data_IF_879309791274
#
_entry.id   IF_879309791274
#
_cell.length_a   1.000
_cell.length_b   1.000
_cell.length_c   1.000
_cell.angle_alpha   90.00
_cell.angle_beta   90.00
_cell.angle_gamma   90.00
#
_symmetry.space_group_name_H-M   'P 1'
#
loop_
_entity.id
_entity.type
_entity.pdbx_description
1 polymer ?
#
# COMPACT_ATOMS: atom_id res chain seq x y z
N UNK A 1 1.40 -41.29 -97.85
CA UNK A 1 1.37 -41.96 -96.12
C UNK A 1 3.24 -40.96 -95.41
N UNK A 2 2.81 -41.08 -94.32
CA UNK A 2 4.00 -40.83 -93.40
C UNK A 2 4.83 -39.53 -93.31
N UNK A 3 4.99 -38.83 -92.56
CA UNK A 3 5.67 -37.94 -91.81
C UNK A 3 6.97 -37.38 -92.14
N UNK A 4 7.34 -36.08 -91.82
CA UNK A 4 8.32 -35.66 -90.80
C UNK A 4 9.22 -36.27 -90.43
N UNK A 5 10.52 -34.88 -90.28
CA UNK A 5 10.53 -34.29 -89.83
C UNK A 5 11.09 -32.49 -90.70
N UNK A 6 11.68 -31.39 -90.45
CA UNK A 6 11.31 -30.36 -89.23
C UNK A 6 12.85 -29.36 -88.95
N UNK A 7 12.47 -28.22 -88.71
CA UNK A 7 13.41 -27.27 -88.08
C UNK A 7 13.31 -25.68 -87.83
N UNK A 8 12.79 -25.66 -86.77
CA UNK A 8 13.11 -24.17 -86.40
C UNK A 8 13.28 -24.06 -84.70
N UNK A 9 14.15 -23.06 -84.33
CA UNK A 9 14.79 -22.68 -83.13
C UNK A 9 13.75 -21.88 -82.16
N UNK A 10 13.38 -21.90 -80.86
CA UNK A 10 12.29 -21.28 -80.03
C UNK A 10 12.77 -20.15 -79.65
N UNK A 11 11.19 -19.17 -79.75
CA UNK A 11 11.69 -17.86 -79.13
C UNK A 11 11.11 -17.76 -77.62
N UNK A 12 11.48 -17.45 -76.84
CA UNK A 12 11.12 -17.16 -75.44
C UNK A 12 9.60 -16.40 -75.42
N UNK A 13 8.68 -17.03 -75.23
CA UNK A 13 7.70 -16.56 -74.47
C UNK A 13 7.28 -16.31 -73.41
N UNK A 14 7.91 -15.10 -72.69
CA UNK A 14 7.64 -14.70 -71.41
C UNK A 14 5.73 -14.50 -70.78
N UNK A 15 5.78 -15.70 -69.78
CA UNK A 15 4.74 -15.90 -69.33
C UNK A 15 4.37 -14.24 -68.18
N UNK A 16 3.86 -13.57 -68.71
CA UNK A 16 3.44 -12.52 -67.94
C UNK A 16 2.67 -12.67 -66.69
N UNK A 17 2.98 -13.18 -65.70
CA UNK A 17 2.40 -13.36 -64.53
C UNK A 17 0.92 -11.80 -64.63
N UNK A 18 0.12 -11.96 -64.13
CA UNK A 18 -0.82 -10.77 -64.36
C UNK A 18 -0.35 -10.20 -62.75
N UNK A 19 -0.80 -9.27 -62.56
CA UNK A 19 -0.35 -8.79 -61.31
C UNK A 19 -1.50 -9.50 -60.19
N UNK A 20 -1.61 -10.05 -59.35
CA UNK A 20 -2.72 -10.18 -58.31
C UNK A 20 -3.63 -8.73 -57.97
N UNK A 21 -4.76 -9.20 -57.96
CA UNK A 21 -5.73 -7.82 -57.83
C UNK A 21 -5.62 -7.11 -56.71
N UNK A 22 -5.02 -5.56 -56.88
CA UNK A 22 -5.42 -5.21 -55.58
C UNK A 22 -6.28 -5.84 -54.37
N UNK A 23 -5.67 -6.09 -53.36
CA UNK A 23 -6.27 -6.08 -52.46
C UNK A 23 -6.31 -5.45 -51.18
N UNK A 24 -7.78 -4.90 -50.17
CA UNK A 24 -7.17 -4.81 -49.00
C UNK A 24 -6.29 -5.72 -48.06
N UNK A 25 -6.00 -5.14 -46.38
CA UNK A 25 -4.97 -6.18 -46.07
C UNK A 25 -5.62 -5.77 -44.08
N UNK A 26 -5.91 -6.19 -43.53
CA UNK A 26 -6.36 -5.95 -42.15
C UNK A 26 -5.44 -6.69 -40.92
N UNK A 27 -4.76 -5.28 -40.80
CA UNK A 27 -3.79 -5.19 -39.55
C UNK A 27 -3.97 -4.35 -38.14
N UNK A 28 -3.50 -5.05 -37.19
CA UNK A 28 -3.93 -4.24 -36.15
C UNK A 28 -5.36 -4.86 -35.17
N UNK A 29 -5.88 -4.71 -35.37
CA UNK A 29 -7.53 -5.83 -35.38
C UNK A 29 -6.95 -6.85 -33.90
N UNK A 30 -7.75 -6.62 -32.69
CA UNK A 30 -7.38 -7.42 -31.63
C UNK A 30 -8.54 -8.75 -31.57
N UNK A 31 -8.25 -9.53 -31.45
CA UNK A 31 -8.88 -11.04 -31.66
C UNK A 31 -9.68 -11.20 -29.83
N UNK A 32 -8.83 -9.99 -29.02
CA UNK A 32 -10.38 -9.98 -27.83
C UNK A 32 -9.45 -8.97 -26.90
N UNK A 33 -10.61 -7.96 -26.59
CA UNK A 33 -10.25 -7.30 -25.30
C UNK A 33 -11.16 -7.11 -24.21
N UNK A 34 -10.48 -6.77 -23.15
CA UNK A 34 -10.79 -7.45 -21.82
C UNK A 34 -11.01 -5.94 -21.48
N UNK A 35 -12.00 -5.60 -20.38
CA UNK A 35 -12.49 -4.49 -19.86
C UNK A 35 -11.90 -4.49 -18.04
N UNK A 36 -12.03 -5.59 -18.62
CA UNK A 36 -11.53 -6.12 -16.55
C UNK A 36 -12.88 -5.66 -15.47
N UNK A 37 -12.35 -4.97 -14.39
CA UNK A 37 -13.25 -4.20 -13.68
C UNK A 37 -13.92 -2.99 -14.72
N UNK A 38 -15.05 -2.77 -14.33
CA UNK A 38 -15.94 -1.68 -14.93
C UNK A 38 -17.37 -0.96 -13.83
N UNK A 39 -17.30 0.58 -13.58
CA UNK A 39 -18.93 0.63 -12.60
C UNK A 39 -19.45 0.70 -14.27
N UNK A 40 -21.12 0.64 -13.63
CA UNK A 40 -21.95 0.85 -14.39
C UNK A 40 -22.50 1.62 -15.04
N UNK A 41 -22.66 2.84 -14.43
CA UNK A 41 -22.35 4.73 -15.15
C UNK A 41 -20.97 5.23 -15.31
N UNK A 42 -19.85 4.56 -16.01
CA UNK A 42 -19.04 4.64 -16.27
C UNK A 42 -19.13 6.26 -17.66
N UNK A 43 -18.65 7.60 -17.66
CA UNK A 43 -19.10 8.73 -19.02
C UNK A 43 -17.79 8.14 -19.70
N UNK A 44 -18.70 7.87 -21.14
CA UNK A 44 -17.65 7.48 -22.34
C UNK A 44 -16.96 6.75 -22.61
N UNK A 45 -16.04 6.34 -23.64
CA UNK A 45 -15.38 5.46 -24.42
C UNK A 45 -14.66 4.39 -22.83
N UNK A 46 -14.77 3.40 -22.90
CA UNK A 46 -14.00 2.29 -22.01
C UNK A 46 -12.84 1.66 -22.76
N UNK A 47 -13.09 1.62 -24.11
CA UNK A 47 -12.07 0.74 -24.78
C UNK A 47 -11.76 1.59 -26.43
N UNK A 48 -10.59 1.55 -27.13
CA UNK A 48 -10.25 1.90 -28.44
C UNK A 48 -9.50 0.78 -28.83
N UNK A 49 -10.40 0.25 -30.11
CA UNK A 49 -10.44 -0.81 -30.63
C UNK A 49 -10.02 -0.50 -32.41
N UNK A 50 -8.93 -0.53 -33.40
CA UNK A 50 -8.58 -0.19 -34.58
C UNK A 50 -7.85 -0.98 -35.45
N UNK A 51 -7.85 -0.29 -36.63
CA UNK A 51 -7.29 -1.61 -37.54
C UNK A 51 -6.40 -0.69 -38.09
N UNK A 52 -5.63 -1.20 -39.18
CA UNK A 52 -4.86 -0.81 -40.51
C UNK A 52 -5.54 -1.11 -41.49
N UNK A 53 -5.45 -0.39 -42.56
CA UNK A 53 -5.48 -1.34 -44.14
C UNK A 53 -4.00 -1.03 -44.56
N UNK A 54 -3.35 -1.87 -44.53
CA UNK A 54 -1.47 -2.52 -45.22
C UNK A 54 -2.16 -2.52 -46.87
N UNK A 55 -3.33 -2.87 -47.48
CA UNK A 55 -3.22 -3.36 -48.84
C UNK A 55 -3.05 -1.97 -49.99
N UNK A 56 -3.36 -2.47 -51.15
CA UNK A 56 -3.44 -1.81 -52.37
C UNK A 56 -4.49 -1.21 -52.79
N UNK A 57 -5.44 -1.73 -52.05
CA UNK A 57 -7.14 -1.47 -52.61
C UNK A 57 -7.84 -0.97 -51.40
N UNK A 58 -9.27 0.01 -51.20
CA UNK A 58 -9.71 0.32 -50.19
C UNK A 58 -10.53 -0.90 -49.57
N UNK A 59 -10.49 -0.16 -48.44
CA UNK A 59 -11.47 -1.66 -47.45
C UNK A 59 -12.43 -1.11 -47.24
N UNK A 60 -13.82 -1.44 -47.49
CA UNK A 60 -15.09 -1.30 -46.79
C UNK A 60 -15.34 -1.46 -45.81
N UNK A 61 -15.88 -1.31 -44.77
CA UNK A 61 -16.51 -2.13 -43.83
C UNK A 61 -18.22 -1.43 -43.92
N UNK A 62 -18.67 -2.44 -43.68
CA UNK A 62 -20.42 -2.08 -44.18
C UNK A 62 -21.32 -1.82 -43.51
N UNK A 63 -20.93 -3.07 -41.77
CA UNK A 63 -21.64 -2.79 -40.40
C UNK A 63 -21.17 -2.96 -39.05
N UNK A 64 -20.73 -2.40 -38.47
CA UNK A 64 -20.79 -3.16 -37.02
C UNK A 64 -21.51 -3.44 -36.21
N UNK A 65 -21.65 -4.54 -35.00
CA UNK A 65 -22.29 -5.02 -34.49
C UNK A 65 -22.14 -6.02 -33.00
N UNK A 66 -22.42 -5.60 -32.24
CA UNK A 66 -22.30 -6.34 -30.96
C UNK A 66 -23.20 -7.90 -30.58
N UNK A 67 -22.56 -8.89 -30.40
CA UNK A 67 -23.69 -10.03 -30.46
C UNK A 67 -23.15 -10.39 -29.04
N UNK A 68 -24.34 -11.15 -28.35
CA UNK A 68 -24.63 -10.89 -27.10
C UNK A 68 -24.71 -9.63 -26.12
N UNK A 69 -23.88 -9.02 -26.16
CA UNK A 69 -24.60 -7.84 -24.98
C UNK A 69 -25.04 -6.56 -25.35
N UNK A 70 -25.97 -6.46 -25.08
CA UNK A 70 -27.37 -5.43 -25.63
C UNK A 70 -26.35 -3.88 -24.91
N UNK A 71 -25.62 -3.51 -24.34
CA UNK A 71 -25.07 -2.73 -23.18
C UNK A 71 -24.02 -2.17 -24.00
N UNK A 72 -23.41 -2.58 -25.10
CA UNK A 72 -22.46 -1.84 -26.24
C UNK A 72 -22.33 -1.09 -26.91
N UNK A 73 -21.84 0.06 -27.09
CA UNK A 73 -22.41 0.66 -28.39
C UNK A 73 -20.87 1.20 -28.98
N UNK A 74 -20.71 1.75 -30.55
CA UNK A 74 -19.70 2.70 -30.69
C UNK A 74 -19.54 3.84 -30.24
N UNK A 75 -18.63 4.79 -30.06
CA UNK A 75 -18.96 6.37 -29.73
C UNK A 75 -17.57 7.04 -29.88
N UNK A 76 -17.59 8.00 -31.05
CA UNK A 76 -18.76 7.90 -32.02
C UNK A 76 -19.09 7.13 -32.45
N UNK A 77 -20.33 7.06 -32.84
CA UNK A 77 -21.27 6.13 -33.56
C UNK A 77 -20.64 6.36 -35.10
N UNK A 78 -20.20 5.60 -35.83
CA UNK A 78 -19.46 5.79 -37.32
C UNK A 78 -20.94 5.67 -37.93
N UNK A 79 -20.57 6.60 -39.50
CA UNK A 79 -21.19 6.46 -40.52
C UNK A 79 -21.16 5.26 -41.50
N UNK A 80 -21.95 3.94 -41.64
CA UNK A 80 -21.28 3.12 -42.43
C UNK A 80 -22.58 3.20 -44.04
N UNK A 81 -21.77 2.69 -45.21
CA UNK A 81 -20.24 1.68 -44.85
C UNK A 81 -19.17 3.00 -45.23
N UNK A 82 -18.24 2.62 -44.32
CA UNK A 82 -16.81 3.22 -44.21
C UNK A 82 -15.89 3.14 -44.98
N UNK A 83 -14.98 3.85 -45.89
CA UNK A 83 -14.04 3.37 -46.58
C UNK A 83 -12.66 3.59 -46.16
N UNK A 84 -12.19 2.68 -45.77
CA UNK A 84 -10.53 2.70 -45.40
C UNK A 84 -9.72 2.71 -46.31
N UNK A 85 -8.85 4.02 -46.82
CA UNK A 85 -7.92 3.94 -47.87
C UNK A 85 -6.73 2.99 -47.78
N UNK A 86 -6.17 2.75 -48.85
CA UNK A 86 -4.91 1.73 -48.58
C UNK A 86 -3.85 3.12 -47.72
N UNK A 87 -3.04 2.13 -46.99
CA UNK A 87 -2.09 2.40 -46.01
C UNK A 87 -2.88 3.35 -44.76
N UNK A 88 -4.13 3.46 -45.17
CA UNK A 88 -5.06 4.47 -43.92
C UNK A 88 -5.40 3.50 -42.42
N UNK A 89 -5.95 4.27 -41.60
CA UNK A 89 -6.25 3.60 -40.12
C UNK A 89 -7.84 4.35 -39.90
N UNK A 90 -8.07 3.16 -39.11
CA UNK A 90 -9.53 3.71 -38.39
C UNK A 90 -9.30 3.46 -36.82
N UNK A 91 -9.92 3.95 -35.73
CA UNK A 91 -10.12 3.71 -34.69
C UNK A 91 -11.77 4.12 -34.10
N UNK A 92 -12.51 3.12 -33.12
CA UNK A 92 -13.80 3.77 -32.58
C UNK A 92 -13.42 3.41 -31.18
N UNK A 93 -14.01 4.27 -30.61
CA UNK A 93 -14.45 4.22 -29.15
C UNK A 93 -15.72 3.14 -28.72
N UNK A 94 -15.45 2.09 -27.82
CA UNK A 94 -16.38 1.45 -27.35
C UNK A 94 -17.27 2.08 -25.99
N UNK A 95 -18.08 2.01 -25.79
CA UNK A 95 -18.60 2.65 -24.38
C UNK A 95 -19.46 1.26 -24.22
N UNK A 96 -19.58 0.61 -22.99
CA UNK A 96 -20.57 0.29 -22.18
C UNK A 96 -21.01 0.54 -21.09
N UNK A 97 -22.10 0.64 -20.88
CA UNK A 97 -23.61 0.90 -19.87
C UNK A 97 -24.45 -0.19 -19.36
N UNK A 98 -23.59 -1.10 -18.79
CA UNK A 98 -24.17 -2.28 -18.11
C UNK A 98 -25.58 -1.98 -17.58
N UNK A 99 -26.78 -2.05 -17.38
CA UNK A 99 -27.39 -1.58 -15.96
C UNK A 99 -27.39 -3.04 -15.00
N UNK A 100 -26.57 -4.11 -14.98
CA UNK A 100 -26.81 -5.00 -14.09
C UNK A 100 -24.77 -5.52 -13.86
N UNK A 101 -24.90 -5.85 -12.68
CA UNK A 101 -23.56 -6.50 -12.29
C UNK A 101 -23.02 -7.54 -12.41
N UNK A 102 -21.83 -7.95 -12.53
CA UNK A 102 -21.11 -9.32 -12.60
C UNK A 102 -20.75 -9.51 -13.99
N UNK A 103 -20.25 -10.64 -14.33
CA UNK A 103 -19.52 -10.82 -15.03
C UNK A 103 -20.23 -11.06 -17.08
N UNK A 104 -19.57 -10.21 -17.86
CA UNK A 104 -20.40 -10.41 -19.10
C UNK A 104 -19.21 -10.88 -20.28
N UNK A 105 -19.54 -11.32 -21.55
CA UNK A 105 -19.35 -11.40 -22.82
C UNK A 105 -20.16 -10.71 -23.98
N UNK A 106 -19.34 -10.58 -24.82
CA UNK A 106 -20.14 -10.25 -26.39
C UNK A 106 -18.66 -10.36 -27.43
N UNK A 107 -19.57 -10.47 -28.67
CA UNK A 107 -18.12 -10.59 -30.09
C UNK A 107 -18.63 -8.84 -30.55
N UNK A 108 -18.03 -8.55 -30.53
CA UNK A 108 -17.66 -7.09 -31.97
C UNK A 108 -17.97 -7.96 -32.90
N UNK A 109 -18.66 -7.74 -34.43
CA UNK A 109 -18.29 -8.09 -35.53
C UNK A 109 -18.51 -6.68 -36.34
N UNK A 110 -17.35 -6.43 -37.44
CA UNK A 110 -16.90 -5.86 -38.48
C UNK A 110 -17.41 -6.56 -39.64
N UNK A 111 -18.72 -6.18 -40.43
CA UNK A 111 -18.42 -7.07 -42.03
C UNK A 111 -17.28 -5.95 -42.78
N UNK A 112 -17.23 -6.88 -43.68
CA UNK A 112 -15.40 -5.93 -44.47
C UNK A 112 -15.77 -6.65 -45.61
N UNK A 113 -15.39 -5.95 -47.08
CA UNK A 113 -15.18 -6.13 -48.05
C UNK A 113 -13.99 -7.54 -48.27
N UNK A 114 -13.44 -7.93 -47.07
CA UNK A 114 -12.15 -9.01 -47.55
C UNK A 114 -13.02 -10.11 -46.30
N UNK A 115 -14.37 -10.02 -45.63
CA UNK A 115 -15.33 -10.93 -44.88
C UNK A 115 -15.01 -10.37 -43.60
N UNK A 116 -15.80 -10.65 -42.58
CA UNK A 116 -16.15 -10.65 -41.36
C UNK A 116 -14.68 -10.75 -40.34
N UNK A 117 -14.47 -9.36 -39.20
CA UNK A 117 -13.48 -9.37 -38.17
C UNK A 117 -14.50 -9.67 -36.83
N UNK A 118 -13.71 -10.33 -36.11
CA UNK A 118 -14.58 -10.74 -34.70
C UNK A 118 -13.63 -9.95 -33.68
N UNK A 119 -13.98 -9.53 -32.83
CA UNK A 119 -13.43 -9.47 -31.63
C UNK A 119 -14.24 -10.14 -30.54
N UNK A 120 -13.61 -10.85 -29.50
CA UNK A 120 -14.29 -10.85 -27.96
C UNK A 120 -14.18 -10.18 -27.18
N UNK A 121 -15.01 -9.13 -26.36
CA UNK A 121 -15.04 -8.89 -25.65
C UNK A 121 -15.96 -9.24 -24.19
N UNK A 122 -14.98 -9.03 -23.41
CA UNK A 122 -16.01 -9.61 -21.85
C UNK A 122 -15.41 -8.12 -20.37
N UNK A 123 -16.07 -8.47 -19.69
CA UNK A 123 -15.07 -7.84 -18.05
C UNK A 123 -16.07 -8.01 -16.85
N UNK A 124 -16.38 -7.35 -15.75
CA UNK A 124 -17.28 -7.21 -14.81
C UNK A 124 -17.45 -6.71 -14.63
N UNK A 125 -19.15 -6.24 -14.14
CA UNK A 125 -19.61 -5.16 -14.24
C UNK A 125 -19.57 -4.69 -12.15
N UNK A 126 -19.69 -3.50 -11.83
CA UNK A 126 -19.55 -3.93 -10.10
C UNK A 126 -19.87 -2.20 -9.85
N UNK A 127 -21.12 -2.24 -9.32
CA UNK A 127 -21.76 -0.81 -8.97
C UNK A 127 -21.62 -0.49 -7.33
N UNK A 128 -20.99 -1.93 -6.83
CA UNK A 128 -20.63 -1.03 -5.29
C UNK A 128 -19.99 -2.45 -5.40
N UNK A 129 -18.72 -2.14 -4.29
CA UNK A 129 -17.68 -2.51 -3.41
C UNK A 129 -17.79 -2.62 -2.27
N UNK A 130 -17.78 -3.40 -1.29
CA UNK A 130 -17.53 -3.93 0.22
C UNK A 130 -16.23 -4.53 0.13
N UNK A 131 -15.54 -4.07 0.45
CA UNK A 131 -13.93 -4.05 1.50
C UNK A 131 -14.76 -4.59 3.11
N UNK A 132 -14.11 -6.07 3.38
CA UNK A 132 -14.31 -6.11 5.08
C UNK A 132 -12.99 -6.26 5.38
N UNK A 133 -13.19 -5.38 6.81
CA UNK A 133 -12.06 -5.80 7.01
C UNK A 133 -12.46 -6.38 9.19
N UNK A 134 -11.42 -7.28 9.76
CA UNK A 134 -11.57 -7.49 10.35
C UNK A 134 -9.80 -7.38 11.32
N UNK A 135 -10.23 -6.49 12.68
CA UNK A 135 -9.08 -6.93 13.44
C UNK A 135 -9.03 -7.77 14.22
N UNK A 136 -7.54 -8.50 13.54
CA UNK A 136 -6.87 -9.76 14.41
C UNK A 136 -6.84 -9.82 15.65
N UNK A 137 -7.39 -10.78 16.61
CA UNK A 137 -7.01 -10.74 17.85
C UNK A 137 -5.27 -11.02 18.04
N UNK A 138 -5.17 -9.82 19.02
CA UNK A 138 -3.98 -9.70 19.29
C UNK A 138 -2.97 -10.32 18.49
N UNK A 139 -2.10 -9.85 17.65
CA UNK A 139 -0.43 -9.91 17.29
C UNK A 139 0.00 -9.68 18.15
N UNK A 140 0.90 -10.40 19.14
CA UNK A 140 1.77 -10.70 19.49
C UNK A 140 2.76 -9.18 19.25
N UNK A 141 3.18 -8.73 20.45
CA UNK A 141 3.71 -7.54 20.12
C UNK A 141 5.22 -7.37 21.25
N UNK A 142 6.56 -7.24 19.78
CA UNK A 142 7.91 -6.88 20.11
C UNK A 142 8.15 -5.41 20.65
N UNK A 143 8.27 -5.24 21.96
CA UNK A 143 8.37 -3.43 21.59
C UNK A 143 10.12 -3.28 22.28
N UNK A 144 10.62 -2.66 21.30
CA UNK A 144 12.24 -2.32 21.71
C UNK A 144 12.40 -0.99 21.94
N UNK A 145 12.39 -0.66 23.14
CA UNK A 145 12.61 0.83 23.32
C UNK A 145 14.17 1.03 23.47
N UNK A 146 14.50 2.15 23.00
CA UNK A 146 15.72 2.55 23.17
C UNK A 146 15.71 4.01 23.82
N UNK A 147 16.50 4.22 24.94
CA UNK A 147 16.59 5.28 25.72
C UNK A 147 18.21 5.71 25.81
N UNK A 148 17.87 7.29 25.35
CA UNK A 148 19.42 7.98 25.09
C UNK A 148 19.69 7.82 26.91
N UNK A 149 21.21 7.37 27.00
CA UNK A 149 22.03 7.66 27.94
C UNK A 149 22.93 8.68 28.54
N UNK A 150 22.94 9.52 27.56
CA UNK A 150 23.25 10.81 27.50
C UNK A 150 23.48 11.85 28.96
N UNK A 151 24.69 12.45 28.83
CA UNK A 151 24.59 13.36 30.20
C UNK A 151 23.94 14.64 30.29
N UNK A 152 22.99 15.11 29.16
CA UNK A 152 21.87 15.76 29.03
C UNK A 152 20.93 15.30 29.26
N UNK A 153 20.64 13.84 29.18
CA UNK A 153 19.12 13.05 29.86
C UNK A 153 19.23 12.80 30.66
N UNK A 154 20.21 13.58 31.83
CA UNK A 154 20.32 13.82 32.99
C UNK A 154 18.60 14.50 34.14
N UNK A 155 17.66 15.13 33.42
CA UNK A 155 16.71 15.58 33.81
C UNK A 155 15.50 15.11 33.12
N UNK A 156 15.81 14.43 32.09
CA UNK A 156 14.67 13.84 31.62
C UNK A 156 14.76 12.28 32.56
N UNK A 157 15.81 11.65 32.74
CA UNK A 157 15.81 10.20 33.25
C UNK A 157 14.70 10.34 34.91
N UNK A 158 15.02 11.54 35.38
CA UNK A 158 14.33 11.69 36.37
C UNK A 158 12.99 11.53 36.23
N UNK A 159 12.28 12.19 35.54
CA UNK A 159 10.83 12.31 35.31
C UNK A 159 10.17 10.95 34.76
N UNK A 160 11.09 10.46 33.61
CA UNK A 160 10.97 9.13 32.53
C UNK A 160 10.85 7.89 33.86
N UNK A 161 11.13 8.13 35.10
CA UNK A 161 10.83 6.68 35.52
C UNK A 161 9.54 6.58 36.20
N UNK A 162 8.55 7.80 36.53
CA UNK A 162 7.47 8.19 37.16
C UNK A 162 6.05 7.81 35.97
N UNK A 163 6.65 8.77 34.33
CA UNK A 163 5.62 8.26 33.82
C UNK A 163 5.83 6.57 33.35
N UNK A 164 6.94 5.55 33.22
CA UNK A 164 6.84 4.61 32.77
C UNK A 164 6.74 3.67 33.70
N UNK A 165 6.22 4.42 35.01
CA UNK A 165 5.65 3.36 36.14
C UNK A 165 4.13 3.03 35.97
N UNK A 166 3.74 4.40 35.65
CA UNK A 166 1.95 4.44 35.42
C UNK A 166 1.30 3.33 33.76
N UNK A 167 2.78 4.10 33.00
CA UNK A 167 2.68 3.19 31.16
C UNK A 167 2.68 1.53 31.53
N UNK A 168 3.92 1.38 32.10
CA UNK A 168 3.90 0.14 32.67
C UNK A 168 2.80 -1.34 33.16
N UNK A 169 2.29 0.08 33.85
CA UNK A 169 0.94 -0.65 34.76
C UNK A 169 -0.26 -0.79 34.01
N UNK A 170 -0.49 0.35 33.41
CA UNK A 170 -1.26 0.06 32.12
C UNK A 170 -1.34 -1.01 30.85
N UNK A 171 0.00 -0.95 30.65
CA UNK A 171 0.11 -2.42 29.74
C UNK A 171 0.57 -3.41 29.99
N UNK A 172 0.10 -3.64 31.31
CA UNK A 172 0.06 -4.68 32.70
C UNK A 172 -1.36 -4.97 32.36
N UNK A 173 -2.19 -4.02 32.63
CA UNK A 173 -3.50 -3.97 32.85
C UNK A 173 -4.50 -4.67 31.61
N UNK A 174 -4.14 -4.50 30.16
CA UNK A 174 -5.06 -4.64 29.17
C UNK A 174 -4.45 -5.76 28.46
N UNK A 175 -3.35 -6.57 29.16
CA UNK A 175 -3.44 -8.01 28.31
C UNK A 175 -3.13 -8.55 27.42
N UNK A 176 -2.45 -7.63 26.58
CA UNK A 176 -1.80 -8.46 25.26
C UNK A 176 -0.86 -9.21 25.47
N UNK A 177 0.20 -10.23 24.89
CA UNK A 177 0.88 -11.30 24.35
C UNK A 177 2.12 -10.26 23.71
N UNK A 178 2.66 -9.58 25.01
CA UNK A 178 3.68 -8.72 24.55
C UNK A 178 5.11 -8.96 25.43
N UNK A 179 6.56 -9.00 25.14
CA UNK A 179 7.52 -8.76 25.25
C UNK A 179 8.32 -7.06 24.94
N UNK A 180 8.61 -6.67 25.92
CA UNK A 180 9.77 -5.36 25.64
C UNK A 180 11.03 -5.59 26.21
N UNK A 181 11.92 -5.17 25.12
CA UNK A 181 13.46 -5.19 25.47
C UNK A 181 14.03 -3.69 25.65
N UNK A 182 15.07 -3.37 26.28
CA UNK A 182 15.27 -2.17 26.41
C UNK A 182 16.78 -2.55 25.70
N UNK A 183 17.14 -1.06 25.10
CA UNK A 183 18.74 -0.55 24.49
C UNK A 183 19.06 0.59 24.62
N UNK A 184 20.54 0.81 24.95
CA UNK A 184 20.92 2.40 24.54
C UNK A 184 21.18 2.32 23.00
N UNK A 185 21.57 3.98 22.47
CA UNK A 185 21.91 4.25 21.42
C UNK A 185 23.23 3.95 20.96
N UNK A 186 24.41 2.99 22.24
CA UNK A 186 25.56 2.96 22.21
C UNK A 186 26.38 1.68 21.43
N UNK A 187 26.97 2.42 20.45
CA UNK A 187 27.98 1.02 20.17
C UNK A 187 28.66 0.50 21.31
N UNK A 188 28.97 1.08 22.00
CA UNK A 188 30.24 0.48 22.52
C UNK A 188 29.14 -1.11 23.40
N UNK A 189 27.73 -0.75 23.80
CA UNK A 189 27.10 -1.91 24.19
C UNK A 189 26.93 -2.54 23.06
N UNK A 190 27.03 -2.57 22.14
CA UNK A 190 26.69 -3.29 20.95
C UNK A 190 25.28 -3.80 20.46
N UNK A 191 24.53 -3.18 20.74
CA UNK A 191 22.72 -3.87 20.04
C UNK A 191 22.16 -4.70 21.13
N UNK A 192 23.05 -4.80 22.12
CA UNK A 192 22.70 -5.81 23.08
C UNK A 192 21.44 -5.62 23.85
N UNK A 193 19.93 -6.30 23.85
CA UNK A 193 19.23 -5.92 24.85
C UNK A 193 20.03 -5.79 26.60
N UNK A 194 19.56 -4.93 26.77
CA UNK A 194 20.09 -4.41 28.88
C UNK A 194 19.83 -6.10 29.47
N UNK A 195 20.30 -6.37 30.28
CA UNK A 195 19.87 -7.54 31.00
C UNK A 195 19.34 -7.30 32.53
N UNK A 196 18.74 -7.73 32.97
CA UNK A 196 18.01 -8.08 34.79
C UNK A 196 19.50 -8.78 35.59
N UNK A 197 19.44 -8.41 36.68
CA UNK A 197 20.40 -9.07 37.55
C UNK A 197 20.53 -10.43 37.99
N UNK A 198 19.09 -11.24 37.32
CA UNK A 198 18.48 -12.71 37.12
C UNK A 198 19.08 -13.25 35.44
N UNK A 199 19.48 -12.11 34.88
CA UNK A 199 20.31 -12.45 33.51
C UNK A 199 19.12 -12.37 32.46
N UNK A 200 17.62 -12.16 32.47
CA UNK A 200 16.53 -11.95 31.37
C UNK A 200 16.83 -11.02 30.77
N UNK A 201 16.82 -10.14 29.36
CA UNK A 201 17.40 -9.19 28.81
C UNK A 201 16.11 -8.78 27.81
N UNK A 202 14.16 -9.63 27.93
CA UNK A 202 13.27 -8.61 27.71
C UNK A 202 12.44 -8.93 29.20
N UNK A 203 11.13 -8.84 29.46
CA UNK A 203 10.00 -8.81 30.15
C UNK A 203 9.18 -9.39 29.27
N UNK A 204 7.76 -10.04 29.73
CA UNK A 204 6.80 -10.74 29.19
C UNK A 204 5.72 -10.29 30.07
N UNK A 205 4.56 -10.20 29.42
CA UNK A 205 3.09 -10.28 30.57
C UNK A 205 3.09 -11.39 31.41
N UNK A 206 3.75 -12.46 30.99
CA UNK A 206 3.44 -13.84 31.59
C UNK A 206 4.31 -13.70 32.84
N UNK A 207 5.06 -12.83 33.10
CA UNK A 207 6.14 -12.80 34.33
C UNK A 207 5.61 -12.24 35.18
N UNK A 208 6.01 -12.70 37.12
CA UNK A 208 5.17 -11.62 37.69
C UNK A 208 6.56 -10.42 37.98
N UNK A 209 5.44 -9.69 38.91
CA UNK A 209 6.36 -8.23 38.77
C UNK A 209 6.60 -7.25 37.21
N UNK A 210 6.37 -7.73 36.30
CA UNK A 210 6.88 -7.09 35.19
C UNK A 210 7.19 -5.86 35.14
N UNK A 211 6.11 -5.07 36.15
CA UNK A 211 6.54 -3.39 35.79
C UNK A 211 7.37 -3.28 36.43
N UNK A 212 8.12 -3.85 37.86
CA UNK A 212 9.39 -3.55 38.07
C UNK A 212 10.67 -3.70 37.50
N UNK A 213 10.22 -4.97 36.72
CA UNK A 213 11.33 -5.68 35.67
C UNK A 213 11.39 -4.39 34.58
N UNK A 214 10.51 -4.28 33.83
CA UNK A 214 10.65 -3.36 32.88
C UNK A 214 11.42 -1.78 33.56
N UNK A 215 11.01 -0.94 34.51
CA UNK A 215 11.43 -0.18 35.14
C UNK A 215 13.04 -0.22 35.42
N UNK A 216 13.53 -1.45 35.76
CA UNK A 216 14.88 -1.62 36.16
C UNK A 216 15.21 -1.92 35.02
N UNK A 217 14.92 -2.63 33.90
CA UNK A 217 15.41 -2.53 32.60
C UNK A 217 15.30 -1.35 32.32
N UNK A 218 14.38 0.04 32.13
CA UNK A 218 14.86 1.04 31.51
C UNK A 218 15.35 1.95 32.29
N UNK A 219 15.96 1.83 33.62
CA UNK A 219 17.07 3.03 34.26
C UNK A 219 18.02 2.67 33.46
N UNK A 220 18.56 3.00 32.54
CA UNK A 220 19.58 3.11 32.12
C UNK A 220 20.59 4.16 32.10
N UNK A 221 20.31 5.05 33.12
CA UNK A 221 21.21 6.53 33.75
C UNK A 221 21.57 7.62 32.93
N UNK A 222 22.33 8.17 33.14
CA UNK A 222 22.83 9.13 32.53
C UNK A 222 24.25 9.68 32.26
N UNK A 223 24.69 8.30 32.83
CA UNK A 223 26.47 8.30 32.60
C UNK A 223 27.25 7.59 31.36
N UNK A 224 26.21 7.68 29.99
CA UNK A 224 26.57 7.00 28.56
C UNK A 224 27.73 7.80 27.65
N UNK A 225 28.34 7.18 27.14
CA UNK A 225 29.59 7.54 26.21
C UNK A 225 29.18 8.37 25.05
N UNK A 226 27.75 8.80 24.98
CA UNK A 226 27.24 10.19 24.18
C UNK A 226 27.13 9.57 22.71
N UNK A 227 27.07 8.56 22.76
CA UNK A 227 26.82 8.06 21.08
C UNK A 227 25.67 8.31 20.63
N UNK A 228 25.29 8.61 20.06
CA UNK A 228 23.94 8.80 18.98
C UNK A 228 23.43 7.94 18.48
N UNK A 229 23.70 6.36 18.31
CA UNK A 229 23.45 5.88 16.91
C UNK A 229 22.37 4.33 17.04
N UNK A 230 21.36 5.57 17.06
CA UNK A 230 20.24 4.95 17.84
C UNK A 230 19.52 3.93 16.57
N UNK A 231 19.24 4.44 15.76
CA UNK A 231 18.95 3.87 14.16
C UNK A 231 19.51 2.27 13.88
N UNK A 232 21.03 2.68 14.26
CA UNK A 232 21.93 1.40 13.98
C UNK A 232 21.90 0.54 15.32
N UNK A 233 21.70 0.90 16.55
CA UNK A 233 21.78 0.17 17.54
C UNK A 233 20.27 -0.63 17.15
N UNK A 234 19.10 -0.53 16.98
CA UNK A 234 17.52 -0.96 16.38
C UNK A 234 17.94 -2.01 15.28
N UNK A 235 18.53 -1.43 14.32
CA UNK A 235 19.27 -2.30 13.21
C UNK A 235 19.75 -4.17 13.29
N UNK A 236 20.71 -3.79 14.54
CA UNK A 236 21.80 -4.54 14.88
C UNK A 236 20.73 -5.52 16.03
N UNK A 237 20.38 -4.83 16.76
CA UNK A 237 19.63 -5.77 17.84
C UNK A 237 18.95 -6.25 17.21
N UNK A 238 17.88 -6.23 16.20
CA UNK A 238 17.21 -6.96 15.50
C UNK A 238 17.37 -7.82 14.44
N UNK A 239 18.64 -7.77 14.37
CA UNK A 239 19.33 -8.63 12.56
C UNK A 239 20.73 -9.22 13.51
N UNK A 240 21.80 -8.64 13.22
CA UNK A 240 23.34 -9.15 13.63
C UNK A 240 23.04 -9.73 15.81
N UNK A 241 22.37 -9.53 16.28
CA UNK A 241 21.68 -10.19 17.64
C UNK A 241 20.62 -11.04 17.57
N UNK A 242 20.02 -10.73 16.63
CA UNK A 242 18.43 -11.32 17.02
C UNK A 242 18.52 -12.85 17.32
N UNK A 243 19.66 -13.99 16.57
CA UNK A 243 19.93 -14.63 16.96
C UNK A 243 20.88 -15.42 17.69
N UNK A 244 21.41 -14.36 18.39
CA UNK A 244 22.65 -14.54 19.40
C UNK A 244 22.26 -13.99 20.77
N UNK A 245 22.99 -12.83 21.41
CA UNK A 245 22.80 -12.06 22.53
C UNK A 245 21.22 -11.41 22.85
N UNK A 246 20.32 -11.18 21.93
CA UNK A 246 18.96 -11.20 21.87
C UNK A 246 18.13 -12.33 21.38
N UNK A 247 18.59 -13.38 21.45
CA UNK A 247 17.94 -14.79 21.46
C UNK A 247 16.13 -14.97 22.03
N UNK A 248 15.17 -15.05 20.95
CA UNK A 248 13.95 -15.50 21.56
C UNK A 248 12.93 -13.73 22.33
N UNK A 249 13.81 -12.92 21.91
CA UNK A 249 13.31 -11.54 21.48
C UNK A 249 11.71 -11.39 20.43
N UNK A 250 12.65 -11.36 19.20
CA UNK A 250 11.85 -11.34 18.20
C UNK A 250 10.95 -12.66 17.68
N UNK A 251 9.98 -12.36 17.89
CA UNK A 251 8.53 -13.41 17.94
C UNK A 251 8.21 -13.37 16.06
N UNK A 252 8.50 -14.57 15.22
CA UNK A 252 7.97 -14.44 13.98
C UNK A 252 6.17 -14.33 13.85
N UNK A 253 5.58 -14.49 14.73
CA UNK A 253 4.08 -13.79 14.62
C UNK A 253 3.40 -13.11 15.45
N UNK A 254 4.58 -11.84 16.00
CA UNK A 254 4.68 -10.65 16.54
C UNK A 254 4.76 -9.56 15.42
N UNK A 255 3.45 -8.24 15.72
CA UNK A 255 3.91 -6.88 15.70
C UNK A 255 5.32 -6.71 16.16
N UNK A 256 6.06 -5.48 15.64
CA UNK A 256 7.12 -5.00 16.32
C UNK A 256 6.75 -3.29 16.40
N UNK A 257 7.05 -3.03 17.73
CA UNK A 257 7.14 -1.78 18.11
C UNK A 257 8.34 -1.19 17.82
N UNK A 258 8.77 0.50 17.62
CA UNK A 258 10.63 0.28 18.19
C UNK A 258 10.31 1.89 18.58
N UNK A 259 10.33 1.98 20.07
CA UNK A 259 10.00 3.73 20.49
C UNK A 259 11.16 4.35 20.93
N UNK A 260 12.06 5.09 20.52
CA UNK A 260 13.02 5.82 20.72
C UNK A 260 12.72 6.72 21.87
N UNK A 261 13.36 6.76 23.06
CA UNK A 261 13.70 8.58 23.94
C UNK A 261 14.71 8.90 23.87
N UNK A 262 14.49 10.12 23.31
CA UNK A 262 16.21 10.69 23.26
C UNK A 262 15.90 12.47 22.75
N UNK A 263 16.36 13.41 23.59
CA UNK A 263 16.70 14.35 23.15
C UNK A 263 17.74 15.41 22.32
N UNK A 264 17.69 14.12 21.36
CA UNK A 264 18.43 14.83 20.40
C UNK A 264 18.34 13.60 18.91
N UNK A 265 18.91 14.03 17.53
CA UNK A 265 18.60 13.15 16.49
C UNK A 265 19.84 12.11 16.68
N UNK A 266 19.25 11.37 16.03
CA UNK A 266 20.22 10.42 15.40
C UNK A 266 21.46 10.52 14.41
N UNK A 267 22.68 9.89 14.67
CA UNK A 267 24.13 9.95 14.00
C UNK A 267 24.54 8.79 13.28
N UNK A 268 23.38 7.99 12.99
CA UNK A 268 24.00 6.51 12.69
C UNK A 268 23.82 6.80 11.48
N UNK A 269 25.27 5.93 10.79
CA UNK A 269 25.56 5.96 9.11
C UNK A 269 24.31 5.54 7.93
N UNK A 270 24.09 6.07 7.40
CA UNK A 270 22.59 5.75 6.02
C UNK A 270 22.24 6.88 6.29
N UNK A 271 20.98 6.66 5.35
CA UNK A 271 19.64 7.40 4.94
C UNK A 271 18.67 6.63 5.90
N UNK A 272 17.76 7.85 6.39
CA UNK A 272 16.33 7.74 6.76
C UNK A 272 15.73 6.63 6.01
N UNK A 273 15.24 6.63 4.86
CA UNK A 273 14.67 5.13 3.75
C UNK A 273 16.05 3.86 3.88
N UNK A 274 17.01 3.99 3.71
CA UNK A 274 17.27 2.82 4.23
C UNK A 274 17.18 1.87 6.11
N UNK A 275 16.88 2.89 7.00
CA UNK A 275 16.50 2.21 8.19
C UNK A 275 15.17 1.99 7.39
N UNK A 276 14.48 3.02 7.71
CA UNK A 276 12.55 2.32 6.89
C UNK A 276 12.67 1.28 6.39
N UNK A 277 13.42 0.76 5.26
CA UNK A 277 12.88 -0.55 4.82
C UNK A 277 13.70 -1.17 5.45
N UNK A 278 14.93 -1.28 5.93
CA UNK A 278 15.59 -2.43 6.67
C UNK A 278 14.57 -3.28 8.05
N UNK A 279 13.87 -1.85 8.40
CA UNK A 279 13.01 -1.93 9.67
C UNK A 279 11.52 -3.02 8.81
N UNK A 280 11.09 -2.62 7.60
CA UNK A 280 10.19 -3.10 7.15
C UNK A 280 10.83 -4.61 6.75
N UNK A 281 11.52 -4.69 6.43
CA UNK A 281 12.38 -6.10 6.12
C UNK A 281 12.19 -7.31 7.26
N UNK A 282 12.29 -7.22 8.35
CA UNK A 282 11.74 -7.37 9.95
C UNK A 282 10.79 -8.11 9.91
N UNK A 283 9.76 -8.24 8.70
CA UNK A 283 8.49 -8.69 8.55
C UNK A 283 8.03 -8.82 7.68
N UNK A 284 7.12 -9.45 7.11
CA UNK A 284 6.52 -10.24 5.70
C UNK A 284 5.02 -10.12 5.98
N UNK A 285 4.75 -10.62 4.58
CA UNK A 285 2.96 -10.89 4.25
C UNK A 285 2.22 -10.16 5.68
N UNK A 286 0.95 -10.60 6.02
CA UNK A 286 0.32 -9.72 6.74
C UNK A 286 1.03 -9.08 7.78
N UNK A 287 1.91 -9.05 8.38
CA UNK A 287 2.71 -8.04 9.11
C UNK A 287 3.31 -7.27 9.21
N UNK A 288 3.16 -6.58 7.87
CA UNK A 288 4.18 -4.98 7.91
C UNK A 288 4.42 -4.01 8.13
N UNK A 289 3.05 -4.09 9.37
CA UNK A 289 3.06 -2.78 10.18
C UNK A 289 4.13 -3.04 10.67
N UNK A 290 5.34 -2.52 10.69
CA UNK A 290 6.63 -2.10 12.35
C UNK A 290 6.11 -0.71 12.23
N UNK A 291 5.32 -0.33 13.10
CA UNK A 291 5.43 1.03 14.00
C UNK A 291 6.92 1.68 15.03
N UNK A 292 7.43 2.81 14.34
CA UNK A 292 8.04 3.57 14.99
C UNK A 292 7.23 4.86 15.50
N UNK A 293 7.81 4.66 17.33
CA UNK A 293 7.51 5.87 17.90
C UNK A 293 8.72 6.63 18.95
N UNK A 294 8.66 7.94 18.67
CA UNK A 294 9.84 8.75 19.19
C UNK A 294 9.37 10.23 19.85
N UNK A 295 9.79 9.48 21.28
CA UNK A 295 9.81 11.46 22.48
C UNK A 295 10.95 11.60 22.54
N UNK A 296 11.00 12.90 21.67
CA UNK A 296 11.95 14.03 22.15
C UNK A 296 11.52 15.17 21.92
N UNK A 297 12.15 16.05 21.03
CA UNK A 297 11.68 17.18 21.09
C UNK A 297 10.23 17.63 20.53
N UNK A 298 9.19 16.79 20.18
CA UNK A 298 7.97 17.01 19.38
C UNK A 298 8.04 17.69 18.08
N UNK A 299 9.12 18.53 17.51
CA UNK A 299 9.03 19.41 16.90
C UNK A 299 10.27 19.55 15.99
N UNK A 300 10.39 20.12 14.98
CA UNK A 300 11.69 20.51 13.92
C UNK A 300 12.52 21.63 14.44
N UNK A 301 12.00 22.81 15.16
CA UNK A 301 12.91 23.36 16.10
C UNK A 301 13.63 23.43 17.28
N UNK A 302 13.44 22.05 18.24
CA UNK A 302 13.89 21.54 19.27
C UNK A 302 12.62 22.15 20.30
N UNK A 303 12.89 22.19 21.56
CA UNK A 303 11.82 22.61 22.39
C UNK A 303 12.48 22.70 23.90
N UNK A 304 12.11 23.36 25.11
CA UNK A 304 12.17 23.79 25.98
C UNK A 304 10.75 23.60 27.19
N UNK A 305 11.11 22.57 28.48
CA UNK A 305 10.21 22.84 29.25
C UNK A 305 10.48 22.33 31.02
N UNK A 306 9.53 21.38 31.34
CA UNK A 306 9.73 21.53 32.97
C UNK A 306 11.24 20.85 33.53
N UNK A 307 11.08 19.30 32.22
CA UNK A 307 12.19 18.38 31.99
C UNK A 307 13.50 18.90 31.38
N UNK A 308 13.90 20.25 31.02
CA UNK A 308 14.69 20.31 30.17
C UNK A 308 14.92 20.92 29.28
N UNK A 309 15.80 20.38 28.00
CA UNK A 309 15.92 20.83 26.57
C UNK A 309 16.43 19.74 25.79
N UNK A 310 15.33 19.45 24.55
CA UNK A 310 15.56 18.54 23.11
C UNK A 310 15.71 19.63 22.36
N UNK A 311 16.90 18.60 21.53
CA UNK A 311 17.83 19.65 20.21
C UNK A 311 16.59 18.95 19.21
N UNK A 312 16.41 19.91 18.00
CA UNK A 312 15.77 18.59 17.07
C UNK A 312 16.43 17.30 16.52
N UNK A 313 14.87 16.42 16.34
CA UNK A 313 15.48 15.16 16.27
C UNK A 313 14.78 14.69 14.83
N UNK A 314 15.51 15.17 13.69
CA UNK A 314 15.00 15.23 12.75
C UNK A 314 14.47 13.66 11.61
N UNK A 315 15.61 12.91 12.28
CA UNK A 315 15.60 11.20 11.53
C UNK A 315 14.90 10.51 12.13
N UNK A 316 14.48 10.99 13.48
CA UNK A 316 13.57 9.84 14.15
C UNK A 316 12.07 10.47 14.19
N UNK A 317 12.30 11.94 13.55
CA UNK A 317 10.41 12.76 13.55
C UNK A 317 10.21 11.85 11.71
N UNK A 318 11.17 11.42 10.84
CA UNK A 318 10.31 11.62 9.65
C UNK A 318 9.98 9.77 9.76
N UNK A 319 10.85 9.27 10.60
CA UNK A 319 10.22 7.88 10.80
C UNK A 319 8.71 7.63 11.60
N UNK A 320 8.55 8.42 13.01
CA UNK A 320 7.73 8.45 13.54
C UNK A 320 6.61 8.91 13.02
N UNK A 321 6.34 10.16 12.59
CA UNK A 321 5.30 10.48 11.57
C UNK A 321 4.95 9.88 10.05
N UNK A 322 5.97 8.59 10.26
CA UNK A 322 5.27 7.67 8.64
C UNK A 322 4.75 5.91 9.67
N UNK A 323 4.79 6.12 10.52
CA UNK A 323 4.17 4.94 10.95
C UNK A 323 3.72 4.51 12.48
N UNK A 324 4.46 5.63 13.25
CA UNK A 324 3.94 5.45 14.90
C UNK A 324 3.91 7.23 15.41
N UNK A 325 4.06 7.27 16.42
CA UNK A 325 3.59 8.41 17.11
C UNK A 325 4.98 9.36 17.90
N UNK A 326 4.32 11.05 17.73
CA UNK A 326 5.47 11.67 17.74
C UNK A 326 5.11 12.25 19.74
N UNK A 327 6.53 12.18 20.53
CA UNK A 327 6.02 12.94 21.65
C UNK A 327 7.25 14.01 21.93
N UNK A 328 6.96 14.97 22.93
CA UNK A 328 8.03 15.95 23.67
C UNK A 328 8.03 15.59 24.91
N UNK A 329 9.64 15.26 25.49
CA UNK A 329 9.87 15.64 26.46
C UNK A 329 9.78 17.07 27.45
N UNK A 330 9.37 17.82 26.82
CA UNK A 330 8.64 19.03 27.22
C UNK A 330 7.52 19.50 27.59
N UNK A 331 7.10 18.81 27.20
CA UNK A 331 5.59 18.60 27.93
C UNK A 331 5.77 18.10 29.46
N UNK A 332 4.71 18.51 30.14
CA UNK A 332 4.55 18.12 31.50
C UNK A 332 3.85 17.18 31.67
N UNK A 333 3.19 16.43 30.71
CA UNK A 333 2.38 15.36 30.53
C UNK A 333 2.68 13.82 29.52
N UNK A 334 4.03 14.03 29.30
CA UNK A 334 4.33 12.63 28.78
C UNK A 334 3.55 11.59 28.58
N UNK A 335 2.73 11.23 29.21
CA UNK A 335 1.83 10.38 29.64
C UNK A 335 0.80 10.21 28.04
N UNK A 336 0.61 11.46 27.30
CA UNK A 336 -0.27 11.42 26.06
C UNK A 336 0.84 10.33 24.99
N UNK A 337 1.94 10.15 25.07
CA UNK A 337 2.60 10.08 24.12
C UNK A 337 2.61 8.08 24.15
N UNK A 338 2.24 7.91 25.35
CA UNK A 338 2.32 6.35 25.97
C UNK A 338 0.65 5.97 26.20
N UNK A 339 -0.12 7.21 26.31
CA UNK A 339 -1.72 6.53 26.04
C UNK A 339 -2.13 6.49 24.32
N UNK A 340 -0.89 6.97 23.65
CA UNK A 340 -0.72 6.63 22.19
C UNK A 340 -0.09 5.81 21.66
N UNK A 341 0.57 4.20 22.34
CA UNK A 341 1.81 3.60 21.67
C UNK A 341 0.84 2.82 20.21
N UNK A 342 2.02 2.06 19.83
CA UNK A 342 1.53 1.43 18.75
C UNK A 342 0.76 0.58 18.81
N UNK A 343 0.63 0.38 19.58
CA UNK A 343 -1.25 -0.86 20.19
C UNK A 343 -2.00 0.12 20.10
N UNK A 344 -2.98 1.22 19.91
CA UNK A 344 -3.89 1.87 19.20
C UNK A 344 -4.16 0.92 18.24
N UNK A 345 -5.67 0.79 17.99
CA UNK A 345 -6.37 -0.13 17.18
C UNK A 345 -5.67 -0.10 15.60
N UNK A 346 -4.76 -0.88 14.71
CA UNK A 346 -4.80 -0.36 13.41
C UNK A 346 -5.59 0.91 12.46
N UNK A 347 -5.24 1.93 12.35
CA UNK A 347 -5.85 3.67 12.37
C UNK A 347 -5.91 3.49 10.71
N UNK A 348 -4.77 2.74 9.89
CA UNK A 348 -4.65 2.71 8.38
C UNK A 348 -5.47 1.35 7.79
N UNK A 349 -6.18 1.28 6.68
CA UNK A 349 -6.71 0.74 5.87
C UNK A 349 -6.65 0.62 4.88
N UNK A 350 -5.89 0.27 3.70
CA UNK A 350 -5.84 0.21 2.12
C UNK A 350 -7.14 -0.65 1.26
N UNK A 351 -7.88 0.09 1.17
CA UNK A 351 -8.96 0.24 -0.36
C UNK A 351 -8.14 -1.02 -0.96
N UNK A 352 -9.27 -2.00 -1.70
CA UNK A 352 -8.79 -2.83 -2.69
C UNK A 352 -8.86 -2.53 -3.76
N UNK A 353 -9.61 -1.39 -4.40
CA UNK A 353 -9.47 -0.53 -5.42
C UNK A 353 -9.93 1.35 -5.07
N UNK A 354 -9.79 1.62 -6.00
CA UNK A 354 -9.69 3.47 -5.94
C UNK A 354 -11.53 3.48 -5.73
N UNK A 355 -11.92 4.32 -4.49
CA UNK A 355 -13.51 4.62 -4.57
C UNK A 355 -13.44 6.09 -5.39
N UNK A 356 -15.10 6.40 -5.53
CA UNK A 356 -15.27 7.85 -6.00
C UNK A 356 -15.67 7.97 -4.37
N UNK A 357 -14.94 8.83 -3.59
CA UNK A 357 -14.40 9.39 -2.60
C UNK A 357 -16.30 9.89 -1.88
N UNK A 358 -17.39 10.30 -2.75
CA UNK A 358 -18.62 10.82 -2.16
C UNK A 358 -19.34 9.56 -1.97
N UNK A 359 -18.97 8.38 -2.09
CA UNK A 359 -19.44 7.22 -2.02
C UNK A 359 -19.44 6.30 -0.72
N UNK A 360 -18.34 6.84 -0.34
CA UNK A 360 -17.02 5.87 1.06
C UNK A 360 -19.00 5.97 2.16
N UNK A 361 -19.07 4.81 2.63
CA UNK A 361 -19.85 4.26 3.74
C UNK A 361 -18.78 3.29 4.56
N UNK A 362 -18.71 4.08 5.54
CA UNK A 362 -17.78 3.01 6.81
C UNK A 362 -19.02 2.31 7.74
N UNK A 363 -19.17 1.21 7.93
CA UNK A 363 -20.02 0.43 9.04
C UNK A 363 -19.42 -0.56 9.74
N UNK A 364 -19.66 -0.06 11.13
CA UNK A 364 -18.82 -0.73 12.37
C UNK A 364 -20.37 -1.47 13.17
N UNK A 365 -20.06 -2.81 13.99
CA UNK A 365 -20.84 -3.08 14.36
C UNK A 365 -22.04 -2.36 15.31
N UNK A 366 -21.56 -1.19 15.59
CA UNK A 366 -22.94 -0.15 16.40
C UNK A 366 -23.86 0.73 15.04
N UNK A 367 -23.06 0.38 13.64
CA UNK A 367 -23.82 0.90 12.63
C UNK A 367 -23.01 1.48 11.80
N UNK A 368 -24.04 2.84 11.08
CA UNK A 368 -22.91 3.61 10.00
C UNK A 368 -22.20 4.58 10.62
N UNK A 369 -20.69 5.17 10.32
CA UNK A 369 -19.34 5.68 11.28
C UNK A 369 -19.62 6.73 9.77
N UNK A 370 -20.24 8.31 10.07
CA UNK A 370 -19.88 9.21 9.61
C UNK A 370 -18.53 9.57 9.50
N UNK A 371 -17.65 10.27 8.41
CA UNK A 371 -16.78 10.43 8.11
C UNK A 371 -16.48 11.64 9.12
N UNK A 372 -17.40 12.88 9.60
CA UNK A 372 -18.03 14.12 10.92
C UNK A 372 -18.65 13.20 11.60
N UNK A 373 -18.55 13.68 13.19
CA UNK A 373 -19.56 13.73 13.61
C UNK A 373 -20.79 14.64 13.66
N UNK A 374 -21.77 14.61 14.39
CA UNK A 374 -22.78 16.16 14.17
C UNK A 374 -22.30 17.30 15.18
N UNK A 375 -20.83 17.33 15.64
CA UNK A 375 -20.58 18.29 15.78
C UNK A 375 -19.04 18.74 15.52
N UNK A 376 -19.17 17.90 14.56
CA UNK A 376 -17.29 18.39 13.53
C UNK A 376 -15.83 18.01 13.72
N UNK A 377 -16.30 16.82 14.83
CA UNK A 377 -15.44 15.78 15.53
C UNK A 377 -14.86 15.06 13.70
N UNK A 378 -13.80 15.22 13.58
CA UNK A 378 -13.65 13.69 12.38
C UNK A 378 -13.16 12.33 13.13
N UNK A 379 -14.12 11.67 12.63
CA UNK A 379 -14.32 10.43 12.62
C UNK A 379 -12.87 9.25 11.75
N UNK A 380 -13.01 9.72 10.93
CA UNK A 380 -12.29 9.28 9.57
C UNK A 380 -11.88 10.10 8.64
N UNK A 381 -11.19 9.37 7.83
CA UNK A 381 -10.39 10.29 6.78
C UNK A 381 -9.92 9.45 5.10
N UNK A 382 -9.88 9.60 4.00
CA UNK A 382 -9.68 8.62 2.81
C UNK A 382 -8.65 9.85 2.44
N UNK A 383 -7.43 9.17 2.02
CA UNK A 383 -6.22 9.69 1.14
C UNK A 383 -5.93 8.50 -0.19
N UNK A 384 -6.69 9.67 -1.11
CA UNK A 384 -6.48 9.21 -2.69
C UNK A 384 -5.31 8.60 -3.02
N UNK A 385 -4.13 9.48 -2.50
CA UNK A 385 -3.00 9.37 -3.11
C UNK A 385 -2.05 7.96 -2.92
N UNK A 386 -2.52 7.59 -1.14
CA UNK A 386 -2.35 5.87 -0.85
C UNK A 386 -3.34 5.02 -1.03
N UNK A 387 -4.23 5.25 -0.92
CA UNK A 387 -5.77 4.56 -1.09
C UNK A 387 -6.05 3.95 0.23
N UNK A 388 -5.41 5.23 1.24
CA UNK A 388 -5.63 4.32 2.55
C UNK A 388 -7.09 4.96 3.16
N UNK A 389 -7.61 4.37 3.75
CA UNK A 389 -9.05 4.54 5.11
C UNK A 389 -8.42 5.01 6.69
N UNK A 390 -8.13 5.92 6.74
CA UNK A 390 -7.41 6.44 8.05
C UNK A 390 -8.88 7.01 9.50
N UNK A 391 -8.52 6.06 10.28
CA UNK A 391 -9.44 6.34 11.56
C UNK A 391 -9.18 7.25 12.67
N UNK A 392 -9.45 8.24 13.02
CA UNK A 392 -9.22 8.71 14.26
C UNK A 392 -9.15 7.96 15.89
N UNK A 393 -8.06 8.40 16.62
CA UNK A 393 -7.75 7.55 17.58
C UNK A 393 -8.69 6.42 18.14
N UNK A 394 -9.94 7.66 19.01
CA UNK A 394 -11.03 7.54 20.09
C UNK A 394 -12.05 6.54 18.98
N UNK A 395 -12.27 5.98 17.48
CA UNK A 395 -13.09 5.70 16.66
C UNK A 395 -12.74 4.41 16.29
N UNK A 396 -11.53 4.81 15.79
CA UNK A 396 -11.06 3.23 15.47
C UNK A 396 -11.45 2.00 15.88
N UNK A 397 -11.68 0.96 14.91
CA UNK A 397 -12.30 -0.40 15.90
C UNK A 397 -11.64 -1.33 16.59
N UNK A 398 -12.73 -1.75 17.38
CA UNK A 398 -11.76 -2.60 18.61
C UNK A 398 -10.87 -3.83 18.40
N UNK A 399 -10.50 -4.37 19.10
CA UNK A 399 -9.88 -6.01 18.84
C UNK A 399 -11.10 -6.61 18.62
N UNK A 400 -10.98 -7.77 17.70
CA UNK A 400 -12.16 -8.83 17.19
C UNK A 400 -13.42 -7.77 16.45
N UNK A 401 -13.11 -6.77 16.52
CA UNK A 401 -14.03 -6.04 15.96
C UNK A 401 -14.18 -5.72 13.91
N UNK A 402 -15.48 -6.38 13.58
CA UNK A 402 -15.33 -6.25 12.18
C UNK A 402 -15.74 -5.01 11.73
N UNK A 403 -15.76 -4.60 10.40
CA UNK A 403 -15.96 -2.84 9.76
C UNK A 403 -16.04 -3.24 8.68
N UNK A 404 -17.00 -3.03 7.59
CA UNK A 404 -17.34 -2.88 6.29
C UNK A 404 -17.11 -1.43 5.73
N UNK A 405 -16.61 -1.27 4.56
CA UNK A 405 -16.10 -0.10 3.76
C UNK A 405 -16.69 -0.61 2.55
N UNK A 406 -18.15 0.36 2.34
CA UNK A 406 -19.12 0.42 1.20
C UNK A 406 -18.71 1.64 0.48
N UNK A 407 -18.44 1.36 -1.00
CA UNK A 407 -18.46 1.99 -2.09
C UNK A 407 -18.46 2.04 -3.27
N UNK A 408 -18.54 2.98 -4.36
CA UNK A 408 -18.21 2.54 -6.26
C UNK A 408 -16.97 3.02 -6.22
N UNK A 409 -16.64 1.96 -7.26
CA UNK A 409 -15.20 2.05 -7.73
C UNK A 409 -15.08 2.78 -8.78
N UNK A 410 -14.19 3.67 -8.47
CA UNK A 410 -13.39 4.32 -10.07
C UNK A 410 -12.48 3.44 -11.13
N UNK A 411 -13.71 2.77 -11.59
CA UNK A 411 -13.46 1.58 -12.72
C UNK A 411 -13.68 1.88 -14.24
N UNK A 412 -13.50 3.26 -14.50
CA UNK A 412 -13.53 3.72 -15.45
C UNK A 412 -12.23 3.92 -16.53
N UNK A 413 -11.54 3.08 -16.81
CA UNK A 413 -10.61 2.89 -17.11
C UNK A 413 -10.73 2.71 -18.63
N UNK A 414 -10.10 3.34 -19.22
CA UNK A 414 -9.71 3.57 -20.99
C UNK A 414 -8.61 2.34 -21.48
N UNK A 415 -8.87 1.05 -21.58
CA UNK A 415 -8.18 -0.08 -22.49
C UNK A 415 -8.37 0.11 -23.93
N UNK A 416 -7.09 -0.70 -24.24
CA UNK A 416 -6.54 -0.50 -25.87
C UNK A 416 -5.99 0.76 -26.11
N UNK A 417 -4.41 0.39 -26.69
CA UNK A 417 -3.99 1.30 -27.78
C UNK A 417 -3.07 0.75 -29.28
#
# INVERSE_FOLDING_TARGET
MARVLSLAGPALAAVLALPGAASAQVEGWPARLDFGLSAPDCPGVQALIGLRNAGEAPLVIEEARFEGAGFLALEPAPDFPLTVAPMGRVSFGIRLVSPLDGPWSAELVLETSEGPLTSRLGGTVVSERIDRFVTTPHPKTDALVVIDDAASMREVQAGLRATLEEVFTELVAQGPDWQVGVITPSAREGARLRALPSGERFVSILEPDAVERLLALSDVGYAGPGDRLGLWAVREALTSRAEAENAGFLRPDAALEILVVSDADDLSPGTVDEYREAFRALRGGCFADVTFSWVGSGATTGCSGPFGQALPGLRYLALATSSGNVGSLCAADWVNVFEQPAWEFRRHYTLSAEPVHESLEVTMAGGRLPADDPRGTVNWTYDDASRVLVFSPFVAPGWDEAFEVRYRPRACRVVGR
#
